data_IF_100081391403
#
_entry.id   IF_100081391403
#
_cell.length_a   1.000
_cell.length_b   1.000
_cell.length_c   1.000
_cell.angle_alpha   90.00
_cell.angle_beta   90.00
_cell.angle_gamma   90.00
#
_symmetry.space_group_name_H-M   'P 1'
#
loop_
_entity.id
_entity.type
_entity.pdbx_description
1 polymer ?
#
# COMPACT_ATOMS: atom_id res chain seq x y z
N UNK A 1 -9.76 1.48 18.78
CA UNK A 1 -8.46 -0.05 17.54
C UNK A 1 -10.16 -1.43 18.13
N UNK A 2 -10.14 -2.02 16.51
CA UNK A 2 -10.18 -3.32 16.94
C UNK A 2 -10.24 -4.47 17.36
N UNK A 3 -10.81 -4.80 18.78
CA UNK A 3 -9.68 -6.32 19.33
C UNK A 3 -10.05 -7.46 19.05
N UNK A 4 -10.61 -7.49 17.76
CA UNK A 4 -10.91 -9.27 17.21
C UNK A 4 -10.26 -9.17 15.82
N UNK A 5 -9.42 -10.35 15.89
CA UNK A 5 -8.83 -11.09 14.70
C UNK A 5 -9.56 -11.62 14.02
N UNK A 6 -8.88 -11.25 11.99
CA UNK A 6 -9.80 -11.76 11.37
C UNK A 6 -10.18 -13.54 11.73
N UNK A 7 -9.31 -14.09 11.79
CA UNK A 7 -9.32 -15.67 12.34
C UNK A 7 -10.74 -15.55 13.09
N UNK A 8 -10.60 -14.98 14.16
CA UNK A 8 -11.80 -15.16 15.05
C UNK A 8 -13.25 -14.83 13.99
N UNK A 9 -13.43 -14.11 13.47
CA UNK A 9 -14.55 -13.45 12.73
C UNK A 9 -14.37 -14.50 11.73
N UNK A 10 -13.79 -15.07 11.48
CA UNK A 10 -13.71 -16.61 10.49
C UNK A 10 -14.92 -17.56 11.10
N UNK A 11 -13.73 -17.83 12.36
CA UNK A 11 -14.57 -18.94 13.47
C UNK A 11 -16.00 -18.92 13.76
N UNK A 12 -16.43 -17.70 14.00
CA UNK A 12 -17.43 -16.94 14.64
C UNK A 12 -18.73 -16.77 13.24
N UNK A 13 -18.21 -16.72 11.92
CA UNK A 13 -19.19 -16.72 10.86
C UNK A 13 -19.36 -18.53 10.86
N UNK A 14 -18.44 -18.88 10.99
CA UNK A 14 -18.57 -20.81 10.88
C UNK A 14 -19.80 -21.53 11.76
N UNK A 15 -19.18 -21.17 13.08
CA UNK A 15 -20.37 -21.69 14.47
C UNK A 15 -21.42 -21.22 13.80
N UNK A 16 -21.64 -19.88 13.70
CA UNK A 16 -23.21 -19.10 13.52
C UNK A 16 -23.95 -19.88 11.60
N UNK A 17 -22.54 -20.89 10.93
CA UNK A 17 -23.31 -21.59 9.47
C UNK A 17 -23.88 -22.98 10.09
N UNK A 18 -23.00 -23.56 11.15
CA UNK A 18 -23.16 -24.62 12.12
C UNK A 18 -24.33 -24.69 13.22
N UNK A 19 -25.36 -23.34 13.16
CA UNK A 19 -26.13 -23.68 14.33
C UNK A 19 -26.66 -22.40 14.88
N UNK A 20 -25.25 -22.27 15.53
CA UNK A 20 -25.15 -21.37 16.79
C UNK A 20 -25.69 -19.67 16.52
N UNK A 21 -26.59 -19.47 17.33
CA UNK A 21 -27.02 -18.26 17.33
C UNK A 21 -25.86 -16.85 17.30
N UNK A 22 -26.22 -16.38 16.81
CA UNK A 22 -25.37 -15.00 16.13
C UNK A 22 -24.52 -14.16 17.52
N UNK A 23 -25.64 -14.21 18.37
CA UNK A 23 -25.21 -13.30 20.09
C UNK A 23 -24.07 -14.58 20.50
N UNK A 24 -24.20 -15.58 20.57
CA UNK A 24 -23.63 -17.08 21.43
C UNK A 24 -22.37 -16.51 20.56
N UNK A 25 -22.18 -16.73 18.96
CA UNK A 25 -20.67 -16.60 18.57
C UNK A 25 -20.21 -15.60 18.52
N UNK A 26 -20.35 -14.25 18.45
CA UNK A 26 -20.02 -12.73 18.89
C UNK A 26 -19.64 -12.88 20.22
N UNK A 27 -20.47 -13.37 21.51
CA UNK A 27 -19.93 -13.22 22.79
C UNK A 27 -18.79 -14.54 22.88
N UNK A 28 -18.75 -15.85 22.18
CA UNK A 28 -17.56 -16.74 22.55
C UNK A 28 -16.14 -16.40 21.38
N UNK A 29 -16.31 -15.45 20.42
CA UNK A 29 -15.50 -14.85 20.02
C UNK A 29 -14.57 -13.52 20.45
N UNK A 30 -15.68 -12.51 21.44
CA UNK A 30 -15.02 -11.74 21.28
C UNK A 30 -15.22 -10.01 20.47
N UNK A 31 -16.10 -10.50 19.57
CA UNK A 31 -16.65 -9.88 18.63
C UNK A 31 -18.17 -9.22 19.04
N UNK A 32 -18.16 -7.86 18.33
CA UNK A 32 -19.09 -6.85 17.96
C UNK A 32 -20.20 -7.20 17.14
N UNK A 33 -21.35 -7.62 17.93
CA UNK A 33 -22.54 -8.08 17.14
C UNK A 33 -22.38 -7.65 15.94
N UNK A 34 -22.59 -6.68 15.64
CA UNK A 34 -23.22 -5.75 14.33
C UNK A 34 -22.05 -6.39 13.43
N UNK A 35 -20.85 -6.21 13.70
CA UNK A 35 -19.68 -6.54 12.96
C UNK A 35 -19.81 -7.92 12.39
N UNK A 36 -20.37 -8.89 12.77
CA UNK A 36 -20.32 -10.60 12.74
C UNK A 36 -21.86 -10.42 11.68
N UNK A 37 -22.96 -9.82 12.28
CA UNK A 37 -24.41 -9.60 11.80
C UNK A 37 -23.84 -9.57 10.32
N UNK A 38 -23.01 -7.90 10.22
CA UNK A 38 -22.70 -6.96 8.85
C UNK A 38 -21.85 -8.23 7.67
N UNK A 39 -20.67 -9.06 8.24
CA UNK A 39 -20.08 -10.02 7.71
C UNK A 39 -20.66 -11.43 7.00
N UNK A 40 -21.90 -11.79 8.26
CA UNK A 40 -22.88 -12.88 7.71
C UNK A 40 -23.54 -12.60 6.53
N UNK A 41 -24.17 -11.31 6.33
CA UNK A 41 -24.91 -10.75 5.73
C UNK A 41 -24.04 -10.48 4.26
N UNK A 42 -22.88 -11.07 4.17
CA UNK A 42 -21.98 -10.42 2.93
C UNK A 42 -20.72 -9.41 2.87
N UNK A 43 -20.78 -8.95 4.09
CA UNK A 43 -19.88 -7.44 3.91
C UNK A 43 -18.46 -7.60 3.56
N UNK A 44 -18.05 -7.34 2.61
CA UNK A 44 -16.39 -7.22 2.68
C UNK A 44 -15.40 -6.57 3.65
N UNK A 45 -14.57 -6.88 4.26
CA UNK A 45 -13.60 -6.63 5.12
C UNK A 45 -13.25 -5.60 4.60
N UNK A 46 -12.89 -4.32 5.25
CA UNK A 46 -12.16 -3.17 4.67
C UNK A 46 -11.43 -3.39 3.95
N UNK A 47 -10.25 -4.18 4.35
CA UNK A 47 -8.81 -4.86 3.41
C UNK A 47 -9.44 -5.74 1.90
N UNK A 48 -9.86 -6.18 1.93
CA UNK A 48 -10.91 -6.36 0.54
C UNK A 48 -11.28 -5.63 -0.08
N UNK A 49 -12.31 -4.24 0.51
CA UNK A 49 -12.49 -3.79 -0.15
C UNK A 49 -11.51 -2.50 -0.86
N UNK A 50 -11.02 -2.21 0.43
CA UNK A 50 -9.47 -1.61 -0.30
C UNK A 50 -8.34 -2.10 -1.23
N UNK A 51 -8.46 -3.14 -1.49
CA UNK A 51 -8.04 -4.04 -2.30
C UNK A 51 -8.30 -3.69 -3.64
N UNK A 52 -10.20 -3.86 -3.70
CA UNK A 52 -10.90 -4.12 -4.92
C UNK A 52 -10.88 -2.30 -5.77
N UNK A 53 -10.12 -1.75 -4.63
CA UNK A 53 -10.39 0.20 -4.93
C UNK A 53 -8.67 0.03 -5.44
N UNK A 54 -7.96 -0.62 -5.34
CA UNK A 54 -6.49 -0.38 -5.83
C UNK A 54 -6.45 -0.42 -7.53
N UNK A 55 -5.76 0.53 -7.94
CA UNK A 55 -5.74 0.19 -9.93
C UNK A 55 -4.60 -0.77 -10.13
N UNK A 56 -4.20 -1.35 -9.36
CA UNK A 56 -2.90 -2.91 -9.79
C UNK A 56 -3.42 -3.91 -8.56
N UNK A 57 -3.74 -5.02 -9.07
CA UNK A 57 -3.79 -5.95 -8.12
C UNK A 57 -2.77 -6.22 -7.49
N UNK A 58 -2.65 -6.97 -5.72
CA UNK A 58 -1.79 -7.03 -4.98
C UNK A 58 -0.71 -7.81 -5.74
N UNK A 59 -0.50 -8.68 -6.85
CA UNK A 59 0.36 -9.27 -7.34
C UNK A 59 1.32 -8.45 -8.27
N UNK A 60 0.52 -7.71 -9.30
CA UNK A 60 1.31 -6.49 -9.79
C UNK A 60 2.09 -5.46 -8.94
N UNK A 61 1.50 -5.46 -7.57
CA UNK A 61 2.07 -4.72 -6.54
C UNK A 61 2.99 -4.80 -6.13
N UNK A 62 3.31 -6.42 -5.69
CA UNK A 62 4.24 -7.09 -5.38
C UNK A 62 5.71 -7.47 -6.55
N UNK A 63 5.13 -7.77 -7.82
CA UNK A 63 5.99 -7.99 -9.05
C UNK A 63 6.54 -6.56 -9.22
N UNK A 64 6.17 -5.43 -8.76
CA UNK A 64 6.34 -4.04 -9.33
C UNK A 64 7.35 -4.00 -8.33
N UNK A 65 6.97 -4.08 -7.19
CA UNK A 65 7.86 -3.91 -5.61
C UNK A 65 9.30 -4.59 -5.22
N UNK A 66 9.47 -5.92 -6.51
CA UNK A 66 10.64 -6.56 -6.45
C UNK A 66 11.61 -6.05 -7.54
N UNK A 67 11.13 -5.87 -8.65
CA UNK A 67 11.18 -4.91 -9.79
C UNK A 67 12.26 -3.66 -8.68
N UNK A 68 11.55 -2.83 -8.30
CA UNK A 68 12.37 -1.53 -7.77
C UNK A 68 13.18 -2.56 -6.35
N UNK A 69 13.18 -3.51 -5.96
CA UNK A 69 14.39 -3.46 -4.78
C UNK A 69 15.50 -4.13 -5.77
N UNK A 70 15.31 -4.98 -6.80
CA UNK A 70 16.36 -5.54 -7.86
C UNK A 70 17.49 -4.16 -8.43
N UNK A 71 16.43 -3.58 -8.67
CA UNK A 71 17.24 -2.37 -9.34
C UNK A 71 18.23 -1.46 -7.76
N UNK A 72 17.35 -1.01 -7.40
CA UNK A 72 18.38 -0.57 -6.02
C UNK A 72 19.68 -0.99 -5.62
N UNK A 73 19.41 -2.67 -5.65
CA UNK A 73 20.75 -3.53 -5.55
C UNK A 73 21.78 -3.28 -6.41
N UNK A 74 21.28 -2.99 -7.79
CA UNK A 74 22.00 -3.11 -8.66
C UNK A 74 22.57 -2.12 -8.59
N UNK A 75 22.54 -0.64 -7.84
CA UNK A 75 22.75 0.76 -7.58
C UNK A 75 21.90 1.68 -8.53
N UNK A 76 21.15 1.52 -9.20
CA UNK A 76 20.21 1.90 -10.25
C UNK A 76 18.82 2.52 -9.67
N UNK A 77 18.47 2.47 -8.56
CA UNK A 77 17.44 3.21 -7.87
C UNK A 77 16.66 3.99 -8.35
N UNK A 78 15.18 3.08 -9.00
CA UNK A 78 14.23 4.04 -9.83
C UNK A 78 13.78 5.31 -9.17
N UNK A 79 13.31 6.35 -10.01
CA UNK A 79 12.85 7.49 -9.70
C UNK A 79 11.26 7.37 -9.50
N UNK A 80 10.63 8.20 -8.43
CA UNK A 80 9.02 8.33 -9.10
C UNK A 80 8.71 8.00 -10.18
N UNK A 81 8.73 8.79 -11.01
CA UNK A 81 8.31 8.94 -12.88
C UNK A 81 8.78 7.34 -13.18
N UNK A 82 9.84 6.98 -13.10
CA UNK A 82 10.08 5.97 -13.94
C UNK A 82 8.97 4.48 -13.08
N UNK A 83 9.22 4.46 -11.91
CA UNK A 83 8.29 3.89 -11.07
C UNK A 83 6.65 3.86 -11.98
N UNK A 84 6.11 4.84 -11.83
CA UNK A 84 4.58 5.21 -12.45
C UNK A 84 4.26 4.97 -13.51
N UNK A 85 5.53 4.76 -14.78
CA UNK A 85 5.76 4.52 -16.42
C UNK A 85 5.30 3.02 -16.30
N UNK A 86 6.13 2.32 -15.26
CA UNK A 86 6.19 0.76 -15.35
C UNK A 86 5.27 0.42 -14.55
N UNK A 87 4.31 1.20 -13.65
CA UNK A 87 2.86 0.90 -13.28
C UNK A 87 1.84 1.00 -14.34
N UNK A 88 1.68 1.89 -15.15
CA UNK A 88 1.25 2.05 -15.96
C UNK A 88 0.93 1.12 -16.79
N UNK A 89 2.18 0.60 -17.37
CA UNK A 89 2.31 -0.79 -18.34
C UNK A 89 1.73 -1.70 -17.82
N UNK A 90 1.20 -2.09 -16.28
CA UNK A 90 0.95 -3.24 -15.81
C UNK A 90 -0.43 -3.11 -15.57
N UNK A 91 -1.18 -1.65 -16.00
CA UNK A 91 -2.69 -2.19 -16.23
C UNK A 91 -3.44 -2.66 -17.18
N UNK A 92 -4.10 -3.41 -16.89
CA UNK A 92 -4.99 -3.81 -18.57
C UNK A 92 -5.32 -2.53 -19.32
N UNK A 93 -5.35 -2.90 -20.57
CA UNK A 93 -5.77 -1.82 -21.52
C UNK A 93 -7.21 -1.74 -21.37
N UNK A 94 -7.39 -0.20 -21.53
CA UNK A 94 -8.98 0.16 -21.70
C UNK A 94 -8.72 1.60 -22.13
N UNK A 95 -10.00 2.07 -23.08
CA UNK A 95 -10.66 2.81 -23.25
C UNK A 95 -11.92 3.59 -22.74
N UNK A 96 -11.02 4.63 -21.90
CA UNK A 96 -9.53 5.64 -21.93
C UNK A 96 -8.84 5.14 -20.97
N UNK A 97 -7.40 5.73 -21.46
CA UNK A 97 -6.25 5.01 -20.46
C UNK A 97 -6.35 4.97 -19.39
N UNK A 98 -6.42 3.87 -18.21
CA UNK A 98 -6.36 4.11 -16.88
C UNK A 98 -5.35 4.75 -16.78
N UNK A 99 -5.30 5.97 -16.06
CA UNK A 99 -4.04 6.55 -15.53
C UNK A 99 -4.07 6.30 -13.98
N UNK A 100 -3.36 6.22 -13.15
CA UNK A 100 -2.23 6.54 -12.04
C UNK A 100 -2.83 7.57 -11.08
N UNK A 101 -3.57 7.57 -10.47
CA UNK A 101 -3.97 9.19 -9.12
C UNK A 101 -2.76 9.50 -8.75
N UNK A 102 -2.44 11.11 -8.63
CA UNK A 102 -1.43 12.03 -7.90
C UNK A 102 -0.74 11.37 -6.71
N UNK A 103 -1.78 11.23 -6.12
CA UNK A 103 -0.98 10.02 -4.73
C UNK A 103 -0.91 8.50 -4.88
N UNK A 104 -0.96 7.97 -6.27
CA UNK A 104 -0.54 6.42 -6.38
C UNK A 104 0.53 6.22 -5.48
N UNK A 105 1.57 7.08 -6.23
CA UNK A 105 2.92 6.99 -5.30
C UNK A 105 3.18 6.64 -3.71
N UNK A 106 2.42 7.81 -3.40
CA UNK A 106 2.14 7.53 -1.71
C UNK A 106 1.53 6.39 -1.64
N UNK A 107 0.76 5.84 -1.94
CA UNK A 107 -0.32 4.95 -1.23
C UNK A 107 0.86 3.50 -1.54
N UNK A 108 1.46 3.62 -2.81
CA UNK A 108 2.41 2.53 -3.14
C UNK A 108 3.37 2.75 -1.91
N UNK A 109 4.27 3.46 -1.52
CA UNK A 109 5.16 3.86 -0.68
C UNK A 109 4.62 2.98 0.89
N UNK A 110 3.18 3.31 0.99
CA UNK A 110 2.78 3.15 2.30
C UNK A 110 2.40 1.91 2.30
N UNK A 111 2.25 1.00 1.81
CA UNK A 111 1.91 -0.55 1.42
C UNK A 111 2.88 -1.28 1.12
N UNK A 112 4.22 -0.74 0.86
CA UNK A 112 5.65 -1.29 0.41
C UNK A 112 6.60 -0.57 1.46
N UNK A 113 6.43 -0.57 3.05
CA UNK A 113 7.56 0.20 3.85
C UNK A 113 8.99 -0.06 3.27
N UNK A 114 9.04 -1.67 3.05
CA UNK A 114 10.92 -1.80 2.90
C UNK A 114 11.28 -0.74 1.80
N UNK A 115 10.30 -0.25 0.67
CA UNK A 115 10.85 0.45 -0.59
C UNK A 115 10.84 1.84 -0.04
N UNK A 116 10.40 2.20 0.42
CA UNK A 116 10.31 3.55 0.81
C UNK A 116 11.80 4.21 1.85
N UNK A 117 12.42 2.93 1.78
CA UNK A 117 14.00 3.12 2.58
C UNK A 117 15.07 3.64 2.06
N UNK A 118 14.96 3.15 0.46
CA UNK A 118 15.65 2.84 -0.57
C UNK A 118 16.14 4.21 -0.56
N UNK A 119 17.88 4.79 -1.12
CA UNK A 119 17.73 5.75 -1.32
C UNK A 119 17.36 6.92 -2.60
N UNK A 120 16.87 5.96 -3.47
CA UNK A 120 16.19 6.35 -4.74
C UNK A 120 15.22 7.29 -4.40
N UNK A 121 14.18 6.78 -3.58
CA UNK A 121 13.06 7.39 -3.19
C UNK A 121 13.44 8.86 -2.01
N UNK A 122 13.90 8.51 -0.88
CA UNK A 122 14.45 9.47 -0.08
C UNK A 122 15.38 11.06 -0.67
N UNK A 123 15.83 10.67 -1.89
CA UNK A 123 16.20 12.35 -2.37
C UNK A 123 15.24 12.88 -3.09
N UNK A 124 14.26 12.19 -3.50
CA UNK A 124 13.04 13.47 -3.76
C UNK A 124 11.76 13.96 -2.64
N UNK A 125 12.29 13.76 -1.43
CA UNK A 125 11.67 14.16 -0.11
C UNK A 125 12.57 15.29 0.71
N UNK A 126 13.69 15.38 -0.02
CA UNK A 126 14.70 17.04 0.73
C UNK A 126 13.42 18.18 0.22
N UNK A 127 13.18 19.15 1.33
CA UNK A 127 12.80 20.63 0.71
C UNK A 127 13.74 21.16 -0.07
N UNK A 128 13.32 21.67 -1.15
CA UNK A 128 14.43 22.65 -1.96
C UNK A 128 14.77 23.62 -1.29
N UNK A 129 15.86 23.42 -0.71
CA UNK A 129 16.55 24.48 0.25
C UNK A 129 18.10 23.76 0.16
N UNK A 130 18.61 24.89 -0.64
CA UNK A 130 20.52 24.86 -0.93
C UNK A 130 21.10 24.08 -1.45
N UNK A 131 20.98 24.53 -2.71
CA UNK A 131 21.63 24.23 -3.65
C UNK A 131 23.22 25.17 -3.37
N UNK A 132 24.11 24.60 -2.36
CA UNK A 132 25.39 24.95 -2.42
C UNK A 132 26.25 25.16 -3.68
N UNK A 133 26.19 26.09 -4.01
CA UNK A 133 27.03 26.21 -5.35
C UNK A 133 28.18 25.95 -4.92
N UNK A 134 29.88 25.39 -5.60
CA UNK A 134 30.75 25.51 -5.42
C UNK A 134 31.65 26.43 -6.31
N UNK A 135 31.17 27.72 -5.79
CA UNK A 135 31.90 28.67 -6.36
C UNK A 135 31.79 30.23 -5.82
N UNK A 136 32.89 30.30 -4.91
CA UNK A 136 32.94 31.03 -4.75
C UNK A 136 34.37 31.29 -3.68
N UNK A 137 35.08 31.02 -3.42
CA UNK A 137 36.85 31.26 -2.91
C UNK A 137 36.77 32.72 -2.72
N UNK A 138 36.46 33.20 -1.76
CA UNK A 138 37.20 34.32 -1.16
C UNK A 138 38.69 34.34 -1.64
N UNK A 139 39.56 34.87 -2.67
CA UNK A 139 41.12 35.18 -2.72
C UNK A 139 41.11 36.26 -1.48
N UNK A 140 42.16 35.88 -0.08
CA UNK A 140 42.58 36.60 0.28
C UNK A 140 43.83 36.85 -0.25
N UNK A 141 43.91 38.72 -0.16
CA UNK A 141 44.56 39.52 -0.58
C UNK A 141 45.18 39.82 0.45
N UNK A 142 46.68 39.85 0.79
CA UNK A 142 47.23 40.18 2.32
C UNK A 142 47.36 41.47 2.23
#
# INVERSE_FOLDING_TARGET
MQNYTEDALQRAILANKEGLGLRKAAKLWGIPLTTLYDRVKGSKSRKVVAEARQRLSRKQETELAGWVRIQDALGNAPSHSQVIAIASTLLPPSDPPIRLGKHWMEGFLKRNPEIKTLRGFLRNNEPSGYQTHPSERPLEYG
#
